data_IF_521365302811
#
_entry.id   IF_521365302811
#
_cell.length_a   1.000
_cell.length_b   1.000
_cell.length_c   1.000
_cell.angle_alpha   90.00
_cell.angle_beta   90.00
_cell.angle_gamma   90.00
#
_symmetry.space_group_name_H-M   'P 1'
#
loop_
_entity.id
_entity.type
_entity.pdbx_description
1 polymer ?
#
# COMPACT_ATOMS: atom_id res chain seq x y z
N UNK A 1 -45.38 -63.78 -55.24
CA UNK A 1 -44.42 -63.41 -56.18
C UNK A 1 -43.94 -62.73 -55.22
N UNK A 2 -42.35 -62.99 -54.76
CA UNK A 2 -41.14 -62.16 -53.71
C UNK A 2 -41.04 -61.11 -54.92
N UNK A 3 -40.23 -60.11 -54.46
CA UNK A 3 -39.29 -58.95 -54.55
C UNK A 3 -38.10 -58.06 -53.42
N UNK A 4 -36.93 -58.96 -53.13
CA UNK A 4 -36.47 -58.56 -52.37
C UNK A 4 -35.46 -57.56 -53.22
N UNK A 5 -35.16 -56.04 -51.96
CA UNK A 5 -34.17 -55.04 -52.79
C UNK A 5 -33.72 -55.31 -51.77
N UNK A 6 -32.58 -54.72 -51.79
CA UNK A 6 -30.72 -54.84 -50.81
C UNK A 6 -30.77 -53.26 -51.28
N UNK A 7 -30.72 -52.72 -50.10
CA UNK A 7 -30.29 -51.00 -49.96
C UNK A 7 -29.12 -51.15 -49.23
N UNK A 8 -27.93 -51.16 -49.45
CA UNK A 8 -26.85 -50.52 -48.84
C UNK A 8 -26.79 -49.73 -47.93
N UNK A 9 -25.78 -50.00 -46.56
CA UNK A 9 -25.58 -48.49 -45.69
C UNK A 9 -24.37 -48.11 -46.30
N UNK A 10 -24.41 -46.46 -46.40
CA UNK A 10 -23.61 -45.69 -46.35
C UNK A 10 -23.34 -45.03 -45.26
N UNK A 11 -22.02 -45.40 -45.11
CA UNK A 11 -21.70 -44.70 -43.41
C UNK A 11 -21.38 -42.87 -43.83
N UNK A 12 -22.31 -42.48 -42.97
CA UNK A 12 -22.03 -41.19 -42.86
C UNK A 12 -21.25 -40.85 -41.80
N UNK A 13 -19.97 -40.43 -41.97
CA UNK A 13 -19.07 -40.44 -40.54
C UNK A 13 -19.11 -38.69 -39.75
N UNK A 14 -19.55 -38.53 -39.38
CA UNK A 14 -20.74 -37.26 -38.86
C UNK A 14 -19.22 -37.09 -37.89
N UNK A 15 -18.03 -36.22 -38.32
CA UNK A 15 -16.91 -35.29 -37.64
C UNK A 15 -17.85 -34.07 -36.85
N UNK A 16 -18.50 -34.46 -35.72
CA UNK A 16 -18.83 -33.37 -35.07
C UNK A 16 -17.48 -32.90 -33.94
N UNK A 17 -17.01 -31.74 -34.90
CA UNK A 17 -16.26 -31.10 -33.94
C UNK A 17 -16.95 -30.26 -33.28
N UNK A 18 -16.50 -30.97 -31.65
CA UNK A 18 -16.88 -30.04 -30.97
C UNK A 18 -15.88 -28.85 -30.64
N UNK A 19 -16.43 -27.32 -31.42
CA UNK A 19 -15.67 -26.18 -31.11
C UNK A 19 -15.65 -25.98 -29.57
N UNK A 20 -15.01 -26.37 -28.57
CA UNK A 20 -14.91 -25.96 -27.36
C UNK A 20 -14.60 -24.50 -27.64
N UNK A 21 -15.59 -23.78 -27.32
CA UNK A 21 -15.81 -22.59 -27.07
C UNK A 21 -14.63 -22.31 -25.71
N UNK A 22 -13.04 -21.83 -26.21
CA UNK A 22 -12.85 -21.72 -24.82
C UNK A 22 -12.99 -19.98 -24.07
N UNK A 23 -14.21 -20.40 -23.59
CA UNK A 23 -14.63 -18.85 -22.50
C UNK A 23 -13.00 -18.28 -22.13
N UNK A 24 -12.62 -17.29 -23.04
CA UNK A 24 -11.56 -16.55 -22.70
C UNK A 24 -11.99 -15.89 -21.89
N UNK A 25 -10.78 -16.00 -20.83
CA UNK A 25 -11.84 -15.37 -19.33
C UNK A 25 -10.83 -13.93 -19.54
N UNK A 26 -11.64 -13.06 -19.13
CA UNK A 26 -11.66 -11.70 -19.14
C UNK A 26 -10.33 -10.99 -18.27
N UNK A 27 -9.45 -10.47 -18.61
CA UNK A 27 -8.89 -9.55 -17.57
C UNK A 27 -8.86 -9.31 -16.74
N UNK A 28 -8.18 -8.78 -16.17
CA UNK A 28 -8.70 -8.01 -14.83
C UNK A 28 -9.09 -6.16 -15.75
N UNK A 29 -8.35 -5.52 -16.31
CA UNK A 29 -8.84 -4.56 -16.84
C UNK A 29 -10.39 -4.13 -17.59
N UNK A 30 -10.87 -5.02 -18.33
CA UNK A 30 -12.20 -5.78 -18.95
C UNK A 30 -13.37 -5.92 -17.88
N UNK A 31 -12.81 -6.27 -16.94
CA UNK A 31 -13.60 -6.77 -15.40
C UNK A 31 -14.19 -4.87 -15.12
N UNK A 32 -12.87 -4.39 -14.95
CA UNK A 32 -12.71 -3.07 -14.62
C UNK A 32 -13.73 -2.06 -15.23
N UNK A 33 -13.57 -2.15 -16.41
CA UNK A 33 -14.26 -1.60 -17.70
C UNK A 33 -15.91 -1.81 -17.59
N UNK A 34 -15.73 -3.04 -17.59
CA UNK A 34 -17.73 -3.96 -17.62
C UNK A 34 -18.22 -3.55 -16.40
N UNK A 35 -17.33 -3.40 -15.37
CA UNK A 35 -17.75 -2.79 -13.85
C UNK A 35 -18.25 -1.07 -13.85
N UNK A 36 -17.34 -0.55 -14.31
CA UNK A 36 -17.41 1.19 -14.77
C UNK A 36 -16.69 1.45 -13.63
N UNK A 37 -16.07 0.76 -12.47
CA UNK A 37 -15.10 1.45 -11.55
C UNK A 37 -14.17 0.88 -11.24
N UNK A 38 -13.01 1.50 -11.08
CA UNK A 38 -11.75 1.04 -9.89
C UNK A 38 -11.86 0.97 -8.40
N UNK A 39 -11.78 -0.32 -8.01
CA UNK A 39 -11.93 -0.62 -6.69
C UNK A 39 -10.45 -0.95 -5.94
N UNK A 40 -10.09 -0.02 -4.91
CA UNK A 40 -8.95 0.44 -4.36
C UNK A 40 -9.14 0.31 -2.63
N UNK A 41 -8.17 -0.30 -2.20
CA UNK A 41 -7.85 -0.56 -0.58
C UNK A 41 -6.88 0.48 -0.13
N UNK A 42 -7.18 0.84 0.82
CA UNK A 42 -5.88 2.35 1.50
C UNK A 42 -6.22 2.21 3.03
N UNK A 43 -5.13 2.48 3.66
CA UNK A 43 -5.28 2.61 5.13
C UNK A 43 -4.85 4.08 5.38
N UNK A 44 -6.32 5.03 5.86
CA UNK A 44 -6.43 6.36 6.15
C UNK A 44 -5.98 7.03 7.14
N UNK A 45 -4.81 6.34 7.27
CA UNK A 45 -4.21 6.71 8.97
C UNK A 45 -2.64 7.41 8.46
N UNK A 46 -2.09 7.76 7.19
CA UNK A 46 -0.81 7.96 7.13
C UNK A 46 -0.65 9.54 6.09
N UNK A 47 -1.14 10.04 6.54
CA UNK A 47 -1.04 11.74 5.86
C UNK A 47 1.00 11.95 5.25
N UNK A 48 1.24 12.42 4.63
CA UNK A 48 0.29 12.75 3.23
C UNK A 48 -0.34 12.40 2.39
N UNK A 49 0.06 11.14 2.07
CA UNK A 49 -0.35 9.69 1.26
C UNK A 49 -1.97 9.43 1.26
N UNK A 50 -2.45 9.23 2.49
CA UNK A 50 -3.80 8.90 2.22
C UNK A 50 -4.21 9.27 3.92
N UNK A 51 -4.91 10.01 3.78
CA UNK A 51 -5.90 10.45 5.52
C UNK A 51 -7.58 10.80 5.16
N UNK A 52 -7.90 10.69 6.11
CA UNK A 52 -9.34 11.62 6.31
C UNK A 52 -9.50 12.93 7.03
N UNK A 53 -10.06 13.72 5.90
CA UNK A 53 -10.49 15.21 6.57
C UNK A 53 -11.60 15.32 6.68
N UNK A 54 -12.31 16.34 7.01
CA UNK A 54 -13.92 16.73 6.91
C UNK A 54 -13.99 17.94 5.77
N UNK A 55 -14.86 17.58 4.82
CA UNK A 55 -15.09 18.43 4.18
C UNK A 55 -16.96 18.38 3.99
N UNK A 56 -17.48 19.47 4.14
CA UNK A 56 -18.86 19.95 4.35
C UNK A 56 -19.26 18.99 5.62
N UNK A 57 -18.51 18.62 6.66
CA UNK A 57 -19.15 17.55 7.69
C UNK A 57 -18.94 16.55 7.48
N UNK A 58 -18.97 15.74 6.47
CA UNK A 58 -18.65 14.50 6.04
C UNK A 58 -17.36 14.37 5.80
N UNK A 59 -16.81 12.76 6.29
CA UNK A 59 -15.34 12.37 6.33
C UNK A 59 -15.36 11.96 4.79
N UNK A 60 -13.74 12.40 4.35
CA UNK A 60 -13.83 12.21 2.99
C UNK A 60 -12.29 11.70 2.87
N UNK A 61 -11.93 10.97 2.16
CA UNK A 61 -10.58 10.15 1.81
C UNK A 61 -9.96 10.94 1.32
N UNK A 62 -8.54 11.65 1.68
CA UNK A 62 -7.88 12.55 0.47
C UNK A 62 -6.17 11.86 0.79
N UNK A 63 -5.15 12.21 -0.01
CA UNK A 63 -4.15 11.79 -0.24
C UNK A 63 -3.70 12.08 -1.80
N UNK A 64 -1.81 12.10 -1.50
CA UNK A 64 -1.00 12.17 -2.26
C UNK A 64 -1.40 10.46 -3.78
N UNK A 65 -1.39 9.36 -2.87
CA UNK A 65 -1.84 7.96 -3.27
C UNK A 65 -3.25 8.02 -3.66
N UNK A 66 -4.18 8.52 -3.13
CA UNK A 66 -5.19 8.82 -3.56
C UNK A 66 -4.99 9.48 -4.84
N UNK A 67 -4.95 10.25 -4.89
CA UNK A 67 -4.94 11.57 -6.41
C UNK A 67 -4.16 10.16 -7.60
N UNK A 68 -3.05 9.80 -7.18
CA UNK A 68 -2.63 8.84 -8.31
C UNK A 68 -3.47 7.94 -8.57
N UNK A 69 -4.13 6.98 -7.95
CA UNK A 69 -5.28 5.92 -8.73
C UNK A 69 -6.17 7.12 -8.83
N UNK A 70 -6.83 8.11 -8.55
CA UNK A 70 -7.70 8.43 -9.52
C UNK A 70 -7.07 9.12 -10.86
N UNK A 71 -5.85 9.26 -11.20
CA UNK A 71 -5.48 9.42 -12.46
C UNK A 71 -5.75 7.96 -12.85
N UNK A 72 -5.14 6.82 -12.42
CA UNK A 72 -5.54 5.73 -12.76
C UNK A 72 -6.95 5.43 -13.84
N UNK A 73 -7.69 5.43 -12.92
CA UNK A 73 -9.21 5.26 -12.77
C UNK A 73 -9.79 6.74 -13.93
N UNK A 74 -9.50 7.55 -13.97
CA UNK A 74 -9.80 8.49 -15.27
C UNK A 74 -8.58 7.94 -16.27
N UNK A 75 -7.66 7.42 -16.56
CA UNK A 75 -7.09 7.30 -17.56
C UNK A 75 -7.78 5.75 -18.15
N UNK A 76 -8.35 4.95 -17.02
CA UNK A 76 -9.17 3.67 -17.46
C UNK A 76 -10.90 4.01 -18.28
N UNK A 77 -10.94 5.34 -17.50
CA UNK A 77 -12.30 5.79 -17.73
C UNK A 77 -13.53 5.29 -16.71
N UNK A 78 -13.02 5.17 -15.76
CA UNK A 78 -13.94 4.46 -14.38
C UNK A 78 -14.11 5.57 -13.58
N UNK A 79 -15.20 5.10 -12.45
CA UNK A 79 -14.93 5.55 -11.23
C UNK A 79 -13.89 4.69 -10.31
N UNK A 80 -13.60 5.49 -9.33
CA UNK A 80 -12.84 5.24 -8.15
C UNK A 80 -13.86 4.99 -7.23
N UNK A 81 -13.36 3.44 -6.86
CA UNK A 81 -14.18 3.15 -5.35
C UNK A 81 -13.41 2.56 -4.26
N UNK A 82 -13.53 3.28 -3.24
CA UNK A 82 -12.46 3.44 -2.13
C UNK A 82 -13.14 2.90 -0.99
N UNK A 83 -12.31 1.72 -0.77
CA UNK A 83 -12.10 0.59 0.53
C UNK A 83 -11.62 0.60 1.82
N UNK A 84 -12.00 1.61 2.82
CA UNK A 84 -11.05 2.43 3.82
C UNK A 84 -10.92 0.72 4.99
N UNK A 85 -9.35 0.15 4.95
CA UNK A 85 -9.14 -0.70 5.91
C UNK A 85 -8.11 -0.05 6.62
N UNK A 86 -7.60 -0.93 7.76
CA UNK A 86 -6.08 -1.12 8.50
C UNK A 86 -5.40 -1.19 7.36
N UNK A 87 -3.49 -1.05 8.28
CA UNK A 87 -2.53 -1.59 6.89
C UNK A 87 -2.77 -3.47 6.41
N UNK A 88 -2.44 -3.61 7.59
CA UNK A 88 -3.22 -5.49 7.43
C UNK A 88 -4.22 -5.81 6.52
N UNK A 89 -5.06 -5.06 6.49
CA UNK A 89 -6.66 -5.35 5.59
C UNK A 89 -6.56 -4.84 4.48
N UNK A 90 -5.66 -3.75 4.08
CA UNK A 90 -5.16 -3.38 2.17
C UNK A 90 -4.16 -4.80 2.44
N UNK A 91 -3.29 -5.33 2.47
CA UNK A 91 -2.47 -6.34 2.07
C UNK A 91 -3.18 -7.66 2.18
N UNK A 92 -4.04 -8.03 2.89
CA UNK A 92 -5.30 -8.85 3.12
C UNK A 92 -5.97 -8.72 1.83
N UNK A 93 -6.29 -7.67 1.59
CA UNK A 93 -7.63 -7.12 0.37
C UNK A 93 -7.01 -7.60 -0.87
N UNK A 94 -5.79 -7.18 -1.20
CA UNK A 94 -4.87 -7.36 -2.42
C UNK A 94 -4.99 -9.09 -2.24
N UNK A 95 -3.81 -9.78 -1.31
CA UNK A 95 -4.27 -11.43 -1.12
C UNK A 95 -5.20 -12.14 -1.82
N UNK A 96 -6.17 -11.56 -1.43
CA UNK A 96 -8.02 -12.36 -1.52
C UNK A 96 -8.29 -11.97 -2.72
N UNK A 97 -7.70 -10.88 -3.34
CA UNK A 97 -8.45 -10.35 -4.71
C UNK A 97 -9.60 -9.76 -4.61
N UNK A 98 -9.80 -9.16 -3.36
CA UNK A 98 -11.41 -8.29 -2.91
C UNK A 98 -11.33 -7.15 -3.30
N UNK A 99 -10.40 -6.88 -3.93
CA UNK A 99 -9.77 -4.92 -4.31
C UNK A 99 -9.17 -5.26 -5.96
N UNK A 100 -9.40 -4.68 -6.71
CA UNK A 100 -8.33 -4.43 -8.27
C UNK A 100 -7.30 -3.84 -7.83
N UNK A 101 -6.83 -3.27 -6.80
CA UNK A 101 -5.20 -2.97 -6.13
C UNK A 101 -5.41 -2.21 -4.87
N UNK A 102 -4.35 -2.13 -4.13
CA UNK A 102 -4.04 -1.34 -2.99
C UNK A 102 -3.13 -0.82 -2.50
N UNK A 103 -3.04 0.64 -2.13
CA UNK A 103 -2.51 1.48 -1.88
C UNK A 103 -1.89 2.16 -0.49
N UNK A 104 -1.20 2.21 0.12
CA UNK A 104 -0.55 2.87 1.02
C UNK A 104 0.43 3.32 1.48
N UNK A 105 1.19 3.77 0.53
CA UNK A 105 2.72 4.55 0.70
C UNK A 105 3.33 2.87 1.21
N UNK A 106 3.21 1.70 1.04
CA UNK A 106 3.73 0.51 0.82
C UNK A 106 4.86 0.05 0.11
N UNK A 107 6.03 -0.52 0.33
CA UNK A 107 7.56 -0.94 -0.08
C UNK A 107 6.73 -2.51 -0.77
N UNK A 108 7.38 -2.71 -1.68
CA UNK A 108 7.46 -4.03 -2.58
C UNK A 108 8.28 -4.37 -2.21
N UNK A 109 8.15 -5.92 -1.26
CA UNK A 109 9.42 -6.89 -0.52
C UNK A 109 9.30 -8.09 -1.32
N UNK A 110 9.91 -8.72 -1.52
CA UNK A 110 10.28 -10.39 -2.00
C UNK A 110 9.18 -11.51 -1.10
N UNK A 111 8.86 -11.15 -0.04
CA UNK A 111 7.82 -11.38 0.66
C UNK A 111 6.02 -11.16 0.12
N UNK A 112 6.04 -9.98 0.01
CA UNK A 112 4.95 -9.70 -0.47
C UNK A 112 4.43 -9.79 -1.92
N UNK A 113 5.89 -9.75 -3.06
CA UNK A 113 5.66 -10.80 -4.22
C UNK A 113 5.49 -11.79 -4.21
N UNK A 114 5.79 -12.39 -3.05
CA UNK A 114 4.97 -14.15 -3.82
C UNK A 114 3.36 -14.23 -3.89
N UNK A 115 2.35 -13.03 -3.06
CA UNK A 115 1.43 -13.01 -2.90
C UNK A 115 0.79 -11.86 -3.75
N UNK A 116 1.02 -10.69 -4.25
CA UNK A 116 0.63 -10.01 -5.11
C UNK A 116 1.71 -9.67 -6.04
N UNK A 117 1.36 -8.71 -7.31
CA UNK A 117 2.20 -7.92 -7.99
C UNK A 117 2.35 -7.02 -7.97
N UNK A 118 3.41 -5.76 -8.57
CA UNK A 118 3.91 -4.57 -8.01
C UNK A 118 3.76 -3.96 -9.49
N UNK A 119 3.48 -2.46 -9.28
CA UNK A 119 3.59 -1.17 -10.37
C UNK A 119 5.13 -1.04 -9.86
N UNK A 120 5.73 -0.07 -11.00
CA UNK A 120 6.59 0.58 -10.86
C UNK A 120 7.10 1.48 -9.56
N UNK A 121 7.79 1.70 -9.17
CA UNK A 121 7.93 2.85 -8.18
C UNK A 121 7.86 4.28 -8.49
N UNK A 122 6.65 4.71 -7.36
CA UNK A 122 5.98 6.40 -7.35
C UNK A 122 6.28 7.25 -6.58
N UNK A 123 6.97 6.84 -6.04
CA UNK A 123 8.01 7.51 -4.61
C UNK A 123 9.31 7.08 -4.17
N UNK A 124 9.83 7.75 -3.76
CA UNK A 124 10.70 7.27 -2.89
C UNK A 124 11.58 7.50 -1.74
N UNK A 125 11.27 7.29 -0.37
CA UNK A 125 11.61 7.69 1.53
C UNK A 125 12.43 8.81 1.23
N UNK A 126 13.66 8.37 0.49
CA UNK A 126 15.27 8.87 0.77
C UNK A 126 15.18 10.36 0.27
N UNK A 127 13.85 10.47 -0.74
CA UNK A 127 14.06 12.04 -1.14
C UNK A 127 13.21 13.27 0.40
N UNK A 128 12.65 12.70 1.08
CA UNK A 128 11.81 12.98 1.90
C UNK A 128 12.07 12.61 3.45
N UNK A 129 12.79 11.82 4.07
CA UNK A 129 12.45 11.54 5.29
C UNK A 129 13.90 10.06 5.05
N UNK A 130 13.61 9.22 6.14
CA UNK A 130 13.81 7.96 6.12
C UNK A 130 13.33 6.84 7.56
N UNK A 131 14.00 5.38 6.83
CA UNK A 131 13.31 4.96 8.17
C UNK A 131 13.73 5.23 9.75
N UNK A 132 13.25 4.97 10.43
CA UNK A 132 14.08 6.34 11.61
C UNK A 132 13.55 5.84 12.81
N UNK A 133 13.43 6.55 14.00
CA UNK A 133 12.75 5.93 15.02
C UNK A 133 12.09 7.45 15.81
N UNK A 134 11.29 7.00 16.55
CA UNK A 134 9.95 8.40 17.44
C UNK A 134 10.13 7.53 18.81
N UNK A 135 10.46 9.33 19.45
CA UNK A 135 10.49 9.19 20.98
C UNK A 135 9.97 10.02 21.54
N UNK A 136 10.03 10.16 22.59
CA UNK A 136 9.08 11.42 24.03
C UNK A 136 11.08 12.25 23.72
N UNK A 137 10.95 13.12 24.03
CA UNK A 137 12.40 14.67 23.98
C UNK A 137 12.91 13.64 25.10
N UNK A 138 12.79 13.86 26.26
CA UNK A 138 12.76 12.97 27.74
C UNK A 138 13.88 11.61 27.19
N UNK A 139 13.18 10.81 26.57
CA UNK A 139 13.36 9.31 26.41
C UNK A 139 14.57 9.65 25.15
N UNK A 140 14.63 10.21 24.04
CA UNK A 140 15.70 10.61 23.23
C UNK A 140 16.87 10.89 23.80
N UNK A 141 16.78 12.08 24.73
CA UNK A 141 18.24 12.25 25.25
C UNK A 141 19.02 11.67 25.79
N UNK A 142 18.61 10.22 26.29
CA UNK A 142 19.44 9.18 26.66
C UNK A 142 20.08 8.38 25.93
N UNK A 143 20.29 8.56 24.38
CA UNK A 143 20.72 7.82 23.20
C UNK A 143 21.60 8.49 22.29
N UNK A 144 22.52 8.26 21.65
CA UNK A 144 23.04 8.87 21.33
C UNK A 144 23.43 8.30 20.17
N UNK A 145 23.54 7.13 20.38
CA UNK A 145 23.81 5.71 18.74
C UNK A 145 22.84 4.58 19.17
N UNK A 146 22.90 4.12 17.82
CA UNK A 146 21.76 2.53 17.49
C UNK A 146 21.98 1.88 18.47
N UNK A 147 23.33 1.31 18.87
CA UNK A 147 24.13 0.49 19.43
C UNK A 147 23.76 0.67 21.52
N UNK A 148 23.43 2.08 21.11
CA UNK A 148 22.72 2.29 22.84
C UNK A 148 21.08 1.75 23.14
N UNK A 149 20.75 2.23 22.29
CA UNK A 149 19.37 1.72 22.19
C UNK A 149 18.46 0.17 21.78
N UNK A 150 19.42 -0.14 21.30
CA UNK A 150 19.51 -1.70 21.20
C UNK A 150 19.58 -2.45 22.51
N UNK A 151 20.87 -2.00 23.15
CA UNK A 151 21.54 -2.44 24.62
C UNK A 151 20.36 -1.35 25.24
N UNK A 152 19.47 -1.09 25.27
CA UNK A 152 18.50 -0.64 26.31
C UNK A 152 16.90 -1.34 26.33
N UNK A 153 17.12 -2.53 25.44
CA UNK A 153 16.06 -3.19 25.61
C UNK A 153 14.77 -2.73 25.56
N UNK A 154 14.45 -1.66 25.02
CA UNK A 154 12.52 -1.14 24.54
C UNK A 154 11.62 -1.81 24.62
N UNK A 155 10.55 -1.79 24.94
CA UNK A 155 9.20 -1.85 24.41
C UNK A 155 9.22 -0.96 23.01
N UNK A 156 9.19 -1.15 21.87
CA UNK A 156 9.17 -0.32 20.45
C UNK A 156 7.29 -0.86 19.85
N UNK A 157 6.59 0.39 19.55
CA UNK A 157 5.57 0.39 19.15
C UNK A 157 6.16 -0.14 17.35
N UNK A 158 4.88 -0.85 16.62
CA UNK A 158 5.40 -0.77 14.93
C UNK A 158 3.80 -0.91 14.51
N UNK A 159 3.62 -0.62 13.23
CA UNK A 159 2.06 -1.17 12.42
C UNK A 159 2.55 -2.88 12.09
N UNK A 160 1.91 -3.08 12.68
CA UNK A 160 1.37 -4.47 12.14
C UNK A 160 1.11 -4.75 10.39
N UNK A 161 2.35 -6.00 10.29
CA UNK A 161 2.46 -5.91 8.87
C UNK A 161 3.31 -4.89 8.08
N UNK A 162 3.66 -3.95 8.39
CA UNK A 162 4.72 -2.76 7.53
C UNK A 162 6.06 -3.59 7.87
N UNK A 163 6.65 -3.01 7.56
CA UNK A 163 8.45 -2.92 6.97
C UNK A 163 8.80 -1.91 8.47
N UNK A 164 8.53 -1.28 8.83
CA UNK A 164 8.86 -0.42 9.90
C UNK A 164 8.67 -1.90 11.81
N UNK A 165 7.54 -2.88 11.62
CA UNK A 165 8.22 -3.97 12.60
C UNK A 165 8.95 -4.57 11.98
N UNK A 166 9.48 -5.04 10.91
CA UNK A 166 10.26 -5.85 10.56
C UNK A 166 11.81 -5.02 10.81
N UNK A 167 11.97 -4.17 10.79
CA UNK A 167 13.24 -2.86 11.04
C UNK A 167 13.36 -3.20 12.61
N UNK A 168 12.07 -3.08 13.20
CA UNK A 168 11.79 -2.75 15.02
C UNK A 168 12.68 -4.15 15.48
N UNK A 169 12.23 -5.18 14.82
CA UNK A 169 13.27 -6.51 14.76
C UNK A 169 14.84 -5.89 15.21
N UNK A 170 15.37 -4.75 14.38
CA UNK A 170 17.13 -4.44 14.56
C UNK A 170 16.87 -3.94 15.81
N UNK A 171 16.15 -3.36 16.68
CA UNK A 171 16.64 -2.86 17.77
C UNK A 171 16.20 -2.82 19.11
N UNK A 172 15.21 -4.46 19.33
CA UNK A 172 14.64 -4.45 19.93
C UNK A 172 14.30 -6.33 19.72
N UNK A 173 14.19 -7.00 20.91
CA UNK A 173 14.02 -8.67 20.91
C UNK A 173 12.23 -8.00 20.26
N UNK A 174 11.79 -8.91 18.93
CA UNK A 174 10.18 -9.25 18.73
C UNK A 174 9.42 -9.71 20.02
N UNK A 175 9.44 -9.80 20.77
CA UNK A 175 8.44 -10.42 22.02
C UNK A 175 8.21 -8.71 22.65
N UNK A 176 8.92 -7.73 22.68
CA UNK A 176 8.90 -6.33 22.96
C UNK A 176 8.58 -5.86 22.26
N UNK A 177 7.93 -6.13 21.11
CA UNK A 177 7.26 -5.21 19.68
C UNK A 177 5.71 -5.14 19.63
N UNK A 178 5.29 -4.39 20.07
CA UNK A 178 3.96 -3.70 20.54
C UNK A 178 3.01 -3.46 19.23
N UNK A 179 2.64 -4.10 18.27
CA UNK A 179 1.22 -4.08 17.13
C UNK A 179 0.52 -2.99 17.19
N UNK A 180 0.38 -2.18 16.70
CA UNK A 180 -1.05 -1.46 16.46
C UNK A 180 -1.63 -1.69 14.84
N UNK A 181 -2.97 -1.08 14.97
CA UNK A 181 -3.34 -1.51 13.78
C UNK A 181 -3.33 -0.07 12.87
N UNK A 182 -3.16 0.95 13.43
CA UNK A 182 -3.00 2.23 12.95
C UNK A 182 -2.16 3.21 13.48
N UNK A 183 -1.16 3.90 12.67
CA UNK A 183 -0.23 4.94 13.10
C UNK A 183 -0.74 5.48 14.16
N UNK A 184 -2.05 6.28 13.89
CA UNK A 184 -2.13 7.53 15.16
C UNK A 184 -2.31 6.53 16.65
N UNK A 185 -3.05 5.65 16.30
CA UNK A 185 -2.60 4.64 17.88
C UNK A 185 -1.13 4.14 18.90
N UNK A 186 -0.38 4.13 17.67
CA UNK A 186 0.89 3.99 18.10
C UNK A 186 1.71 4.97 18.52
N UNK A 187 1.52 6.01 18.01
CA UNK A 187 1.59 7.77 18.87
C UNK A 187 1.40 7.85 19.48
N UNK A 188 -0.09 7.59 20.18
CA UNK A 188 -0.61 7.85 21.35
C UNK A 188 -0.33 6.72 22.51
N UNK A 189 -0.02 5.61 21.76
CA UNK A 189 1.06 4.79 22.73
C UNK A 189 2.07 5.04 23.56
N UNK A 190 3.13 5.79 22.12
CA UNK A 190 4.16 6.65 22.80
C UNK A 190 3.75 7.68 23.66
N UNK A 191 2.74 8.55 23.28
CA UNK A 191 2.51 10.02 23.90
C UNK A 191 2.24 9.38 25.73
N UNK A 192 1.84 8.40 25.72
CA UNK A 192 0.73 7.51 27.03
C UNK A 192 2.06 6.88 27.79
N UNK A 193 3.30 6.68 27.15
CA UNK A 193 4.24 5.72 27.93
C UNK A 193 3.94 4.44 27.39
N UNK A 194 2.91 3.82 26.84
CA UNK A 194 2.80 2.64 26.80
C UNK A 194 3.86 1.79 25.60
N UNK A 195 4.35 2.76 25.07
CA UNK A 195 5.81 2.36 24.78
C UNK A 195 6.93 3.30 24.54
N UNK A 196 8.23 2.56 24.63
CA UNK A 196 9.47 3.92 24.53
C UNK A 196 10.07 4.15 23.21
N UNK A 197 9.57 3.48 22.36
CA UNK A 197 10.38 4.17 20.88
C UNK A 197 9.48 3.21 19.91
N UNK A 198 8.66 4.52 18.69
CA UNK A 198 8.00 3.98 17.41
C UNK A 198 9.19 3.69 16.70
N UNK A 199 8.95 2.34 15.74
CA UNK A 199 9.82 2.37 14.12
C UNK A 199 9.24 3.16 13.24
N UNK A 200 9.46 3.75 12.18
CA UNK A 200 8.71 4.98 11.55
C UNK A 200 8.98 5.34 10.41
N UNK A 201 8.36 5.57 9.22
CA UNK A 201 8.81 6.45 8.45
C UNK A 201 8.58 8.21 8.69
N UNK A 202 9.92 8.79 8.23
CA UNK A 202 9.38 9.93 9.23
C UNK A 202 9.25 10.46 8.36
N UNK A 203 9.10 10.68 6.78
CA UNK A 203 8.41 11.51 6.13
C UNK A 203 6.89 11.51 6.76
N UNK A 204 6.31 10.90 6.76
CA UNK A 204 4.68 10.30 7.30
C UNK A 204 4.58 10.80 8.74
N UNK A 205 5.27 10.80 9.54
CA UNK A 205 4.54 11.01 10.54
C UNK A 205 5.55 12.74 11.21
N UNK A 206 6.10 13.21 10.35
CA UNK A 206 6.36 14.79 10.86
C UNK A 206 5.45 15.17 10.48
N UNK A 207 4.34 15.59 9.67
CA UNK A 207 3.27 16.50 9.91
C UNK A 207 2.39 16.55 11.26
N UNK A 208 2.48 15.15 12.24
CA UNK A 208 1.66 15.00 12.80
C UNK A 208 2.35 15.61 14.21
N UNK A 209 4.05 15.69 14.53
CA UNK A 209 4.18 15.88 15.36
C UNK A 209 4.12 17.47 15.69
N UNK A 210 3.74 18.42 14.96
CA UNK A 210 2.95 19.23 15.24
C UNK A 210 2.04 19.32 16.54
N UNK A 211 0.87 18.43 16.72
CA UNK A 211 0.11 17.60 17.46
C UNK A 211 0.52 17.26 18.91
N UNK A 212 1.98 16.49 18.46
CA UNK A 212 2.28 16.39 19.58
C UNK A 212 3.94 16.56 20.12
N UNK A 213 4.20 17.55 20.95
CA UNK A 213 5.48 18.54 20.48
C UNK A 213 6.72 17.85 21.72
N UNK A 214 5.88 17.24 22.42
CA UNK A 214 6.98 16.61 23.63
C UNK A 214 7.40 15.04 22.61
N UNK A 215 6.98 14.76 21.22
CA UNK A 215 8.30 13.57 20.32
C UNK A 215 8.92 14.16 20.00
N UNK A 216 9.60 13.32 19.44
CA UNK A 216 10.46 13.88 18.21
C UNK A 216 11.66 12.84 17.64
N UNK A 217 11.91 13.01 16.76
CA UNK A 217 12.54 11.71 15.60
C UNK A 217 13.80 11.85 16.00
N UNK A 218 14.42 10.69 16.17
CA UNK A 218 16.00 10.02 16.45
C UNK A 218 17.05 11.02 15.09
N UNK A 219 17.99 11.64 15.24
CA UNK A 219 19.14 12.09 14.42
C UNK A 219 19.29 10.83 13.27
N UNK A 220 19.48 11.14 11.97
CA UNK A 220 19.50 10.16 10.62
C UNK A 220 20.58 9.95 11.04
N UNK A 221 21.88 10.22 10.95
CA UNK A 221 23.23 9.93 11.35
C UNK A 221 23.17 9.13 12.04
N UNK A 222 22.48 9.20 12.86
CA UNK A 222 23.18 7.75 14.22
C UNK A 222 21.82 6.70 14.15
N UNK A 223 20.43 7.12 13.97
CA UNK A 223 19.42 6.42 13.62
C UNK A 223 18.48 5.72 12.76
N UNK A 224 19.49 5.88 11.45
CA UNK A 224 18.50 5.24 10.17
C UNK A 224 18.50 4.21 10.16
N UNK A 225 17.16 3.26 10.44
CA UNK A 225 17.39 1.70 10.79
C UNK A 225 17.37 1.30 9.03
N UNK A 226 17.52 1.47 7.94
CA UNK A 226 17.44 1.44 6.57
C UNK A 226 18.45 1.89 5.92
N UNK A 227 19.70 2.22 6.38
CA UNK A 227 21.02 3.19 5.96
C UNK A 227 21.03 2.52 3.95
N UNK A 228 20.41 1.31 3.95
CA UNK A 228 21.13 0.67 2.53
C UNK A 228 19.72 0.80 1.22
N UNK A 229 19.03 1.48 2.28
CA UNK A 229 17.36 1.60 1.36
C UNK A 229 16.81 0.94 0.84
N UNK A 230 16.86 -0.63 1.52
CA UNK A 230 16.15 -1.71 0.61
C UNK A 230 14.69 -1.15 0.71
N UNK A 231 14.25 -0.43 1.99
CA UNK A 231 12.73 -0.07 1.97
C UNK A 231 12.29 1.32 1.68
N UNK A 232 12.99 1.86 0.07
CA UNK A 232 12.98 3.42 0.23
C UNK A 232 11.78 3.73 -0.73
N UNK A 233 11.30 2.60 -1.68
CA UNK A 233 9.90 2.73 -2.76
C UNK A 233 9.14 2.28 -2.62
N UNK A 234 7.98 2.97 -2.58
CA UNK A 234 6.46 2.67 -2.96
C UNK A 234 6.09 1.66 -3.79
N UNK A 235 5.45 1.36 -3.81
CA UNK A 235 4.80 0.46 -5.27
C UNK A 235 2.93 0.40 -4.95
N UNK A 236 2.35 -0.20 -5.97
CA UNK A 236 0.66 -0.04 -5.92
C UNK A 236 0.67 -1.44 -6.18
N UNK A 237 0.51 -2.46 -5.40
CA UNK A 237 0.35 -3.50 -4.88
C UNK A 237 -1.53 -3.91 -5.47
N UNK A 238 -1.26 -5.52 -6.38
CA UNK A 238 -2.49 -5.93 -7.28
C UNK A 238 -2.57 -7.51 -6.87
N UNK A 239 -3.81 -7.84 -7.06
CA UNK A 239 -3.58 -9.15 -6.19
C UNK A 239 -3.19 -10.54 -7.72
N UNK A 240 -2.26 -11.29 -7.33
CA UNK A 240 -1.67 -12.14 -8.27
C UNK A 240 -2.39 -13.02 -8.63
N UNK A 241 -3.67 -13.26 -8.34
CA UNK A 241 -4.99 -13.96 -8.24
C UNK A 241 -5.76 -13.72 -9.66
N UNK A 242 -5.27 -12.58 -10.55
CA UNK A 242 -6.12 -11.77 -11.33
C UNK A 242 -5.34 -11.74 -12.95
N UNK A 243 -5.29 -11.67 -13.82
CA UNK A 243 -5.03 -11.21 -14.88
C UNK A 243 -4.64 -9.64 -15.06
N UNK A 244 -3.34 -9.00 -14.48
CA UNK A 244 -3.34 -7.88 -14.24
C UNK A 244 -2.87 -7.23 -15.26
N UNK A 245 -1.66 -7.63 -16.24
CA UNK A 245 -0.84 -7.35 -17.27
C UNK A 245 -1.29 -5.80 -17.90
N UNK A 246 -1.96 -6.18 -18.37
CA UNK A 246 -2.77 -4.42 -18.70
C UNK A 246 -2.93 -3.82 -18.36
N UNK A 247 -3.78 -3.72 -16.93
CA UNK A 247 -4.05 -2.78 -15.56
C UNK A 247 -2.56 -2.33 -15.04
N UNK A 248 -1.76 -2.94 -14.88
CA UNK A 248 -0.28 -3.16 -14.58
C UNK A 248 0.72 -2.37 -15.66
N UNK A 249 0.34 -2.19 -16.78
CA UNK A 249 0.77 -1.18 -17.71
C UNK A 249 0.15 0.27 -17.82
N UNK A 250 -1.22 0.17 -17.32
CA UNK A 250 -1.80 1.54 -17.52
C UNK A 250 -0.92 2.28 -16.24
N UNK A 251 -0.91 1.96 -15.25
CA UNK A 251 -0.77 2.19 -14.16
C UNK A 251 0.46 2.60 -14.25
N UNK A 252 1.24 2.06 -14.34
CA UNK A 252 3.12 2.05 -14.52
C UNK A 252 2.98 3.33 -15.65
N UNK A 253 2.15 3.63 -16.91
CA UNK A 253 2.17 4.57 -17.66
C UNK A 253 1.47 6.16 -17.24
N UNK A 254 0.95 6.09 -16.19
CA UNK A 254 0.04 7.28 -15.46
C UNK A 254 1.35 7.72 -14.15
N UNK A 255 1.75 6.87 -13.82
CA UNK A 255 2.92 6.49 -12.60
C UNK A 255 4.06 7.48 -13.67
N UNK A 256 4.55 6.95 -14.76
CA UNK A 256 5.90 7.70 -15.66
C UNK A 256 5.05 8.91 -15.94
N UNK A 257 4.44 9.02 -16.15
CA UNK A 257 3.51 10.55 -17.28
C UNK A 257 3.72 11.70 -15.90
N UNK A 258 3.14 11.30 -14.80
CA UNK A 258 3.01 11.81 -13.44
C UNK A 258 4.19 12.41 -12.79
N UNK A 259 5.42 10.74 -12.88
CA UNK A 259 6.76 11.58 -12.63
C UNK A 259 7.65 12.86 -13.39
N UNK A 260 7.44 12.11 -14.75
CA UNK A 260 7.94 13.77 -15.91
C UNK A 260 6.83 14.82 -15.81
N UNK A 261 6.00 14.72 -15.69
CA UNK A 261 5.44 16.39 -15.45
C UNK A 261 5.29 17.01 -13.92
N UNK A 262 5.70 16.37 -13.14
CA UNK A 262 6.23 16.79 -11.57
C UNK A 262 4.95 16.73 -10.86
N UNK A 263 3.54 15.99 -11.42
CA UNK A 263 2.24 16.39 -10.24
C UNK A 263 2.54 15.18 -9.22
N UNK A 264 3.39 14.15 -8.97
CA UNK A 264 3.38 13.41 -8.19
C UNK A 264 4.02 13.89 -6.82
N UNK A 265 4.75 14.85 -7.46
CA UNK A 265 5.82 15.60 -6.17
C UNK A 265 4.43 17.02 -5.74
N UNK A 266 3.98 17.66 -6.39
CA UNK A 266 3.16 18.48 -6.54
C UNK A 266 2.12 18.18 -5.54
N UNK A 267 1.16 16.95 -6.01
CA UNK A 267 0.06 16.10 -5.06
C UNK A 267 0.79 16.26 -3.88
N UNK A 268 2.08 15.42 -3.40
CA UNK A 268 2.84 15.23 -2.50
C UNK A 268 2.54 16.56 -1.06
N UNK A 269 3.04 17.22 -1.97
CA UNK A 269 3.38 18.73 -1.52
C UNK A 269 1.79 19.60 -0.91
N UNK A 270 0.81 19.74 -1.68
CA UNK A 270 0.07 19.91 -1.46
C UNK A 270 -1.11 18.99 -0.28
N UNK A 271 -0.91 17.66 -0.48
CA UNK A 271 -1.63 17.09 0.21
C UNK A 271 -0.64 17.14 1.49
N UNK A 272 1.05 17.43 1.99
CA UNK A 272 1.63 18.10 2.85
C UNK A 272 1.00 18.88 3.61
N UNK A 273 0.76 19.97 2.80
CA UNK A 273 0.00 21.44 3.40
C UNK A 273 -1.81 21.07 4.25
N UNK A 274 -2.18 20.01 3.17
CA UNK A 274 -3.76 19.93 3.53
C UNK A 274 -3.78 19.34 5.36
N UNK A 275 -2.66 18.11 5.11
CA UNK A 275 -2.02 17.23 6.48
C UNK A 275 -2.55 17.78 7.91
N UNK A 276 -2.65 18.95 8.07
CA UNK A 276 -2.85 19.53 9.33
C UNK A 276 -4.25 19.61 9.61
N UNK A 277 -5.08 19.38 8.74
CA UNK A 277 -6.76 19.25 8.69
C UNK A 277 -7.02 17.40 8.98
N UNK A 278 -6.21 16.99 9.15
CA UNK A 278 -6.44 15.34 9.20
C UNK A 278 -7.24 14.81 10.39
N UNK A 279 -8.08 14.29 10.26
CA UNK A 279 -9.39 13.45 11.49
C UNK A 279 -8.81 11.89 11.26
N UNK A 280 -9.68 11.85 12.43
CA UNK A 280 -9.37 10.06 12.73
C UNK A 280 -10.78 9.24 12.69
#
# INVERSE_FOLDING_TARGET
>A
LSLTLLAACGSSENTNESQGSATVEMDQLSKIQEAGKLVMATSPDFPPAEFYILKDGKKEIVGSDVALVQAIADEIGVELEIKPTDFNGVLANIQTGSVDLGIAAFVGTDERGQVMEFSDGYQQEAADGFQGVLMTKENAAKFKTLDELKAAELTVGAQGGSVQYELATTITDAKKIKQFGTMDAAILALNSGDVDAIAVSTSHVLPMLETFPDLVILPQESFDLDVDQKYATNVIGFPKTNDNARLIEIANKVIQENLDNGNLEKWRKEYTELAVQAVE
#
